data_IF_675313937440
#
_entry.id   IF_675313937440
#
_cell.length_a   1.000
_cell.length_b   1.000
_cell.length_c   1.000
_cell.angle_alpha   90.00
_cell.angle_beta   90.00
_cell.angle_gamma   90.00
#
_symmetry.space_group_name_H-M   'P 1'
#
loop_
_entity.id
_entity.type
_entity.pdbx_description
1 polymer ?
#
# COMPACT_ATOMS: atom_id res chain seq x y z
N UNK A 1 -0.73 -40.25 -46.54
CA UNK A 1 -1.41 -40.40 -44.96
C UNK A 1 -2.48 -39.59 -44.75
N UNK A 2 -4.37 -40.12 -44.49
CA UNK A 2 -4.86 -39.26 -43.88
C UNK A 2 -4.77 -39.50 -42.27
N UNK A 3 -5.07 -38.32 -41.23
CA UNK A 3 -5.06 -38.27 -40.62
C UNK A 3 -6.40 -38.74 -39.88
N UNK A 4 -6.80 -39.55 -39.47
CA UNK A 4 -8.04 -39.64 -38.23
C UNK A 4 -8.07 -38.91 -37.09
N UNK A 5 -8.63 -37.82 -36.99
CA UNK A 5 -8.93 -36.90 -36.07
C UNK A 5 -10.11 -37.85 -35.22
N UNK A 6 -9.95 -38.50 -33.73
CA UNK A 6 -10.96 -38.67 -33.17
C UNK A 6 -11.68 -37.76 -32.46
N UNK A 7 -13.52 -37.76 -32.54
CA UNK A 7 -14.06 -36.86 -31.85
C UNK A 7 -14.00 -36.44 -30.33
N UNK A 8 -13.21 -37.33 -29.56
CA UNK A 8 -13.26 -37.31 -28.71
C UNK A 8 -11.51 -37.23 -27.47
N UNK A 9 -10.93 -36.69 -28.99
CA UNK A 9 -9.59 -35.69 -28.28
C UNK A 9 -10.16 -34.10 -28.18
N UNK A 10 -11.16 -33.91 -29.26
CA UNK A 10 -12.02 -32.46 -29.47
C UNK A 10 -12.58 -32.03 -27.76
N UNK A 11 -13.27 -33.09 -27.28
CA UNK A 11 -14.00 -32.75 -26.02
C UNK A 11 -13.19 -32.64 -24.60
N UNK A 12 -12.27 -33.16 -24.52
CA UNK A 12 -11.43 -33.71 -23.70
C UNK A 12 -10.72 -31.64 -23.48
N UNK A 13 -10.27 -31.08 -24.33
CA UNK A 13 -9.54 -29.48 -24.87
C UNK A 13 -10.88 -28.59 -24.09
N UNK A 14 -11.87 -29.03 -24.00
CA UNK A 14 -13.37 -28.00 -24.20
C UNK A 14 -13.20 -27.78 -22.58
N UNK A 15 -12.74 -28.36 -21.45
CA UNK A 15 -12.72 -28.13 -19.97
C UNK A 15 -11.63 -27.67 -19.51
N UNK A 16 -10.38 -27.38 -20.12
CA UNK A 16 -9.66 -26.30 -20.08
C UNK A 16 -10.02 -24.88 -19.35
N UNK A 17 -10.97 -23.87 -19.34
CA UNK A 17 -11.41 -23.26 -19.16
C UNK A 17 -10.90 -22.44 -18.19
N UNK A 18 -10.13 -21.52 -18.13
CA UNK A 18 -9.68 -20.95 -17.07
C UNK A 18 -10.53 -20.52 -16.05
N UNK A 19 -10.44 -20.38 -15.19
CA UNK A 19 -11.71 -20.02 -14.53
C UNK A 19 -11.19 -18.81 -14.08
N UNK A 20 -11.62 -17.29 -14.43
CA UNK A 20 -10.82 -16.60 -13.70
C UNK A 20 -11.79 -16.08 -12.30
N UNK A 21 -11.12 -16.30 -11.22
CA UNK A 21 -11.52 -15.91 -10.01
C UNK A 21 -11.22 -14.14 -9.94
N UNK A 22 -13.04 -13.80 -9.64
CA UNK A 22 -12.95 -12.67 -9.45
C UNK A 22 -11.83 -11.82 -8.27
N UNK A 23 -11.40 -11.18 -8.51
CA UNK A 23 -10.78 -10.90 -7.28
C UNK A 23 -11.16 -10.32 -6.30
N UNK A 24 -11.12 -11.17 -4.79
CA UNK A 24 -11.80 -10.43 -3.82
C UNK A 24 -11.65 -8.59 -3.42
N UNK A 25 -12.84 -8.28 -3.39
CA UNK A 25 -12.87 -6.70 -2.74
C UNK A 25 -11.70 -6.35 -1.53
N UNK A 26 -10.74 -5.69 -1.81
CA UNK A 26 -9.86 -5.39 -1.28
C UNK A 26 -10.28 -3.71 -0.50
N UNK A 27 -11.02 -3.66 0.54
CA UNK A 27 -10.99 -2.06 1.27
C UNK A 27 -9.58 -1.57 1.49
N UNK A 28 -9.88 -0.02 0.89
CA UNK A 28 -8.59 0.77 1.05
C UNK A 28 -8.46 0.93 2.75
N UNK A 29 -6.93 1.23 3.24
CA UNK A 29 -6.25 0.93 4.47
C UNK A 29 -7.26 2.28 5.20
N UNK A 30 -7.25 2.22 6.11
CA UNK A 30 -8.22 3.01 6.96
C UNK A 30 -7.49 4.21 7.10
N UNK A 31 -8.35 5.58 7.28
CA UNK A 31 -7.43 6.58 8.12
C UNK A 31 -6.86 5.84 9.67
N UNK A 32 -7.42 5.86 10.09
CA UNK A 32 -6.51 5.04 11.75
C UNK A 32 -5.44 4.31 11.58
N UNK A 33 -5.53 3.51 10.45
CA UNK A 33 -4.07 2.09 10.62
C UNK A 33 -2.96 3.30 9.90
N UNK A 34 -3.33 4.26 9.17
CA UNK A 34 -2.97 5.00 7.99
C UNK A 34 -1.75 6.75 9.53
N UNK A 35 -2.93 7.11 10.25
CA UNK A 35 -2.50 7.60 11.36
C UNK A 35 -1.77 7.07 12.59
N UNK A 36 -2.07 5.53 12.66
CA UNK A 36 -1.19 5.12 13.89
C UNK A 36 0.32 4.84 12.81
N UNK A 37 0.27 4.40 11.89
CA UNK A 37 1.70 4.36 11.56
C UNK A 37 2.27 5.30 11.32
N UNK A 38 1.94 7.09 11.40
CA UNK A 38 2.37 8.24 11.18
C UNK A 38 2.71 8.12 12.51
N UNK A 39 2.37 7.81 13.37
CA UNK A 39 2.44 8.35 15.21
C UNK A 39 3.53 7.30 15.74
N UNK A 40 3.56 6.22 15.28
CA UNK A 40 4.63 5.18 15.53
C UNK A 40 5.99 5.80 14.82
N UNK A 41 6.39 6.00 13.57
CA UNK A 41 7.16 7.07 12.60
C UNK A 41 7.87 7.82 13.77
N UNK A 42 6.91 8.86 13.77
CA UNK A 42 7.22 9.77 14.74
C UNK A 42 8.07 9.78 15.84
N UNK A 43 7.29 8.79 16.89
CA UNK A 43 7.85 8.28 18.40
C UNK A 43 9.04 7.19 17.86
N UNK A 44 9.12 6.89 16.82
CA UNK A 44 10.82 6.21 16.15
C UNK A 44 11.93 7.08 15.80
N UNK A 45 11.12 8.00 15.47
CA UNK A 45 12.33 9.61 14.90
C UNK A 45 12.69 10.27 16.37
N UNK A 46 11.35 10.61 17.68
CA UNK A 46 11.87 11.04 18.57
C UNK A 46 12.55 10.42 19.31
N UNK A 47 12.37 9.14 19.79
CA UNK A 47 13.45 8.07 20.65
C UNK A 47 14.13 7.18 20.79
N UNK A 48 14.28 6.56 19.04
CA UNK A 48 15.29 6.47 18.77
C UNK A 48 15.46 4.85 19.50
N UNK A 49 13.89 4.17 19.88
CA UNK A 49 14.41 3.16 20.73
C UNK A 49 13.29 2.11 19.80
N UNK A 50 13.55 0.33 20.20
CA UNK A 50 13.38 -0.55 19.22
C UNK A 50 11.82 -1.01 18.88
N UNK A 51 11.05 -0.36 20.14
CA UNK A 51 9.70 -0.45 19.98
C UNK A 51 8.93 0.10 18.71
N UNK A 52 9.18 1.38 19.02
CA UNK A 52 8.22 2.50 17.56
C UNK A 52 9.15 2.21 16.34
N UNK A 53 10.42 1.66 16.62
CA UNK A 53 10.95 1.58 15.28
C UNK A 53 10.41 0.16 14.60
N UNK A 54 10.59 -0.78 14.99
CA UNK A 54 10.15 -2.09 14.13
C UNK A 54 8.93 -2.16 14.23
N UNK A 55 7.65 -1.27 14.98
CA UNK A 55 6.46 -1.72 14.71
C UNK A 55 6.14 -0.49 13.60
N UNK A 56 7.01 0.69 13.19
CA UNK A 56 6.72 1.33 12.18
C UNK A 56 7.34 0.71 10.94
N UNK A 57 8.54 -0.06 11.03
CA UNK A 57 9.00 -0.98 9.98
C UNK A 57 7.66 -2.53 9.53
N UNK A 58 7.36 -2.75 10.23
CA UNK A 58 6.58 -4.02 10.49
C UNK A 58 4.91 -3.53 9.44
N UNK A 59 4.41 -2.25 10.43
CA UNK A 59 3.35 -1.79 9.68
C UNK A 59 3.58 -1.21 8.52
N UNK A 60 4.49 -0.29 7.93
CA UNK A 60 5.14 0.02 7.00
C UNK A 60 4.92 -1.35 5.85
N UNK A 61 6.03 -2.40 6.38
CA UNK A 61 5.92 -3.30 5.34
C UNK A 61 4.71 -4.01 4.97
N UNK A 62 3.79 -4.46 5.76
CA UNK A 62 2.39 -4.70 5.71
C UNK A 62 1.53 -4.03 4.35
N UNK A 63 1.83 -3.06 4.61
CA UNK A 63 1.21 -2.40 3.60
C UNK A 63 1.61 -2.17 1.89
N UNK A 64 2.67 -2.50 1.83
CA UNK A 64 3.50 -2.87 0.53
C UNK A 64 3.04 -3.38 -0.13
N UNK A 65 2.53 -4.37 0.34
CA UNK A 65 1.66 -5.14 -1.06
C UNK A 65 0.47 -5.18 -1.22
N UNK A 66 -0.15 -4.30 -0.61
CA UNK A 66 -2.18 -3.82 -0.15
C UNK A 66 -1.79 -3.57 -2.06
N UNK A 67 -2.95 -4.31 -2.87
CA UNK A 67 -3.08 -3.81 -4.42
C UNK A 67 -3.96 -2.60 -4.86
N UNK A 68 -4.22 -1.78 -3.72
CA UNK A 68 -5.30 -0.34 -4.24
C UNK A 68 -4.14 1.00 -4.09
N UNK A 69 -2.77 0.16 -2.84
CA UNK A 69 -1.94 2.02 -2.60
C UNK A 69 -1.69 1.71 -3.79
N UNK A 70 -1.28 3.13 -3.99
CA UNK A 70 -0.26 3.98 -5.53
C UNK A 70 0.83 3.51 -5.21
N UNK A 71 1.71 3.44 -6.30
CA UNK A 71 3.42 3.74 -6.12
C UNK A 71 4.20 4.59 -5.33
N UNK A 72 3.52 6.03 -5.39
CA UNK A 72 3.90 7.17 -4.70
C UNK A 72 3.84 6.86 -2.71
N UNK A 73 2.83 6.11 -2.67
CA UNK A 73 2.54 5.49 -1.49
C UNK A 73 3.81 4.30 -1.17
N UNK A 74 3.95 3.61 -1.70
CA UNK A 74 4.65 2.54 -1.59
C UNK A 74 5.91 3.12 -1.64
N UNK A 75 6.75 4.15 -2.36
CA UNK A 75 7.86 4.48 -1.99
C UNK A 75 7.97 4.89 -0.43
N UNK A 76 6.87 5.59 0.12
CA UNK A 76 6.81 6.01 0.85
C UNK A 76 6.91 5.49 2.25
N UNK A 77 6.04 4.17 2.16
CA UNK A 77 6.56 3.28 2.82
C UNK A 77 7.26 2.16 2.74
N UNK A 78 8.57 2.12 1.65
CA UNK A 78 9.34 1.80 1.41
C UNK A 78 10.66 2.54 2.15
N UNK A 79 10.51 3.91 2.32
CA UNK A 79 11.34 5.06 3.00
C UNK A 79 11.33 4.74 4.13
N UNK A 80 9.87 4.38 4.67
CA UNK A 80 9.80 4.20 6.68
C UNK A 80 10.41 2.62 6.71
N UNK A 81 10.22 1.39 5.83
CA UNK A 81 10.86 0.27 6.09
C UNK A 81 12.25 0.70 6.11
N UNK A 82 13.35 1.16 5.36
CA UNK A 82 14.71 1.60 5.04
C UNK A 82 15.16 2.40 6.88
N UNK A 83 14.46 3.60 6.66
CA UNK A 83 14.97 4.22 7.59
C UNK A 83 14.51 4.69 8.89
N UNK A 84 13.31 4.11 9.50
CA UNK A 84 12.91 3.73 10.50
C UNK A 84 13.38 2.48 11.66
N UNK A 85 15.06 3.08 11.73
CA UNK A 85 15.74 2.22 12.53
C UNK A 85 16.13 2.92 13.68
N UNK A 86 16.61 1.93 14.58
CA UNK A 86 17.29 2.52 15.54
C UNK A 86 19.34 2.50 15.23
N UNK A 87 19.27 3.85 15.64
CA UNK A 87 20.71 4.42 15.08
C UNK A 87 21.71 4.36 16.84
N UNK A 88 22.98 4.44 16.45
CA UNK A 88 23.92 4.66 17.93
C UNK A 88 23.74 6.01 18.59
N UNK A 89 23.39 7.27 17.30
CA UNK A 89 23.03 8.75 17.44
C UNK A 89 21.75 9.05 17.25
N UNK A 90 21.06 9.67 17.88
CA UNK A 90 19.73 10.24 17.26
C UNK A 90 19.45 11.95 16.62
N UNK A 91 20.98 11.42 15.57
CA UNK A 91 20.88 12.83 14.79
C UNK A 91 19.79 13.51 14.16
N UNK A 92 19.64 14.72 13.81
CA UNK A 92 19.16 15.39 13.08
C UNK A 92 18.67 15.00 11.74
N UNK A 93 19.68 14.19 10.72
CA UNK A 93 20.22 13.90 9.45
C UNK A 93 18.82 12.36 10.07
N UNK A 94 18.74 11.81 10.74
CA UNK A 94 18.14 10.55 10.93
C UNK A 94 16.71 10.90 11.52
N UNK A 95 16.23 11.62 11.88
CA UNK A 95 15.33 12.06 12.17
C UNK A 95 14.33 12.46 11.03
N UNK A 96 14.90 13.26 10.29
CA UNK A 96 14.28 14.24 9.38
C UNK A 96 14.38 12.96 8.59
N UNK A 97 15.16 11.67 8.03
CA UNK A 97 14.73 11.00 7.04
C UNK A 97 13.65 9.99 7.65
N UNK A 98 13.11 10.01 8.86
CA UNK A 98 12.29 9.06 9.28
C UNK A 98 10.98 10.17 8.86
N UNK A 99 11.18 11.35 9.52
CA UNK A 99 9.99 12.27 9.94
C UNK A 99 9.53 13.03 7.96
N UNK A 100 10.24 13.12 7.31
CA UNK A 100 9.96 13.26 5.80
C UNK A 100 8.86 12.40 5.24
N UNK A 101 8.94 10.82 4.73
CA UNK A 101 7.73 10.31 4.41
C UNK A 101 6.50 10.05 5.71
N UNK A 102 6.87 9.89 7.15
CA UNK A 102 6.05 10.05 8.09
C UNK A 102 4.93 11.56 7.63
N UNK A 103 5.46 12.36 7.46
CA UNK A 103 4.61 13.84 7.07
C UNK A 103 3.73 13.52 5.40
N UNK A 104 4.62 12.90 4.68
CA UNK A 104 3.73 12.82 3.28
C UNK A 104 2.70 11.48 3.78
N UNK A 105 2.55 10.08 4.55
CA UNK A 105 2.00 9.00 4.38
C UNK A 105 0.62 9.37 4.31
N UNK A 106 -0.11 10.16 5.10
CA UNK A 106 -1.74 10.50 5.09
C UNK A 106 -1.76 11.32 3.91
N UNK A 107 -1.20 12.03 3.14
CA UNK A 107 -1.67 12.27 2.25
C UNK A 107 -1.53 11.67 0.73
N UNK A 108 -0.33 10.88 0.86
CA UNK A 108 -0.30 9.98 -0.77
C UNK A 108 -0.68 8.94 -0.76
N UNK A 109 -1.03 7.93 0.96
CA UNK A 109 -1.62 7.14 1.19
C UNK A 109 -3.19 6.89 1.49
N UNK A 110 -4.01 7.96 1.69
CA UNK A 110 -5.37 7.77 1.77
C UNK A 110 -6.13 7.66 0.66
N UNK A 111 -7.71 6.81 0.65
CA UNK A 111 -8.08 7.15 -0.97
C UNK A 111 -8.44 8.42 -1.00
N UNK A 112 -8.43 8.62 -2.84
CA UNK A 112 -8.72 9.75 -3.26
C UNK A 112 -10.24 10.33 -3.33
N UNK A 113 -10.80 11.00 -2.87
CA UNK A 113 -11.97 11.73 -2.27
C UNK A 113 -12.53 11.88 -4.08
N UNK A 114 -13.29 11.48 -4.54
CA UNK A 114 -14.00 11.91 -5.59
C UNK A 114 -14.44 13.31 -5.63
N UNK A 115 -13.85 14.50 -6.49
CA UNK A 115 -14.76 15.71 -6.41
C UNK A 115 -16.28 15.44 -6.60
N UNK A 116 -17.18 15.61 -5.57
CA UNK A 116 -18.37 15.84 -5.92
C UNK A 116 -18.76 17.01 -6.92
N UNK A 117 -19.51 16.86 -7.95
CA UNK A 117 -19.13 18.06 -8.86
C UNK A 117 -20.37 18.68 -8.33
N UNK A 118 -19.85 19.89 -8.47
CA UNK A 118 -21.02 21.55 -7.87
C UNK A 118 -22.10 21.95 -8.59
N UNK A 119 -22.95 21.56 -8.42
CA UNK A 119 -24.12 22.04 -9.22
C UNK A 119 -23.77 23.18 -9.60
N UNK A 120 -23.64 23.95 -11.05
CA UNK A 120 -23.55 25.34 -11.63
C UNK A 120 -24.64 26.21 -10.74
N UNK A 121 -24.31 27.21 -10.25
CA UNK A 121 -25.34 28.15 -9.84
C UNK A 121 -26.58 28.11 -10.62
N UNK A 122 -27.66 28.28 -10.54
CA UNK A 122 -28.82 28.39 -11.34
C UNK A 122 -29.02 29.94 -11.14
N UNK A 123 -28.44 31.19 -12.60
CA UNK A 123 -28.70 32.20 -12.69
C UNK A 123 -30.39 32.60 -12.52
N UNK A 124 -30.99 32.76 -11.32
CA UNK A 124 -32.03 33.15 -11.45
C UNK A 124 -32.15 34.92 -11.89
#
# INVERSE_FOLDING_TARGET
MKLHFSPALLLLLAMASPAIAANAYVPWPSQDTLSTLQKEAFLCSLNNSTDPCDSTRKRADELMDHPRLPAICKDVLWSLVGEARVAATNSFQRRDAIDQPARRLIRVCSEPVKPTKKKAPTRT
#
